data_IF_231426141154
#
_entry.id   IF_231426141154
#
_cell.length_a   1.000
_cell.length_b   1.000
_cell.length_c   1.000
_cell.angle_alpha   90.00
_cell.angle_beta   90.00
_cell.angle_gamma   90.00
#
_symmetry.space_group_name_H-M   'P 1'
#
loop_
_entity.id
_entity.type
_entity.pdbx_description
1 polymer ?
#
# COMPACT_ATOMS: atom_id res chain seq x y z
N UNK A 1 0.34 45.94 6.62
CA UNK A 1 0.13 45.13 5.54
C UNK A 1 0.92 43.59 5.79
N UNK A 2 -0.34 42.64 5.23
CA UNK A 2 0.55 41.69 5.42
C UNK A 2 1.38 40.91 5.38
N UNK A 3 2.42 40.24 6.04
CA UNK A 3 3.75 39.69 5.75
C UNK A 3 4.01 38.87 5.00
N UNK A 4 2.90 37.85 4.57
CA UNK A 4 2.65 37.12 3.47
C UNK A 4 1.64 36.81 2.52
N UNK A 5 1.59 36.94 1.55
CA UNK A 5 0.78 36.64 0.63
C UNK A 5 0.36 35.02 0.19
N UNK A 6 -1.28 34.63 0.25
CA UNK A 6 -1.67 33.17 -0.06
C UNK A 6 -1.84 32.91 -1.84
N UNK A 7 -1.70 32.02 -2.34
CA UNK A 7 -1.88 31.47 -3.81
C UNK A 7 -3.28 30.28 -3.76
N UNK A 8 -4.07 30.57 -3.77
CA UNK A 8 -5.15 29.83 -3.76
C UNK A 8 -5.23 29.21 -5.64
N UNK A 9 -5.82 27.68 -6.16
CA UNK A 9 -6.35 27.20 -6.79
C UNK A 9 -6.88 28.11 -7.93
N UNK A 10 -7.07 28.91 -8.82
CA UNK A 10 -8.03 29.65 -9.72
C UNK A 10 -9.00 28.59 -9.92
N UNK A 11 -10.35 29.40 -9.61
CA UNK A 11 -11.59 28.95 -10.44
C UNK A 11 -11.60 29.63 -11.97
N UNK A 12 -11.48 28.69 -13.26
CA UNK A 12 -11.22 29.44 -14.04
C UNK A 12 -12.90 29.16 -15.55
N UNK A 13 -12.98 28.00 -14.85
CA UNK A 13 -14.59 27.82 -15.52
C UNK A 13 -15.26 27.24 -14.50
N UNK A 14 -16.84 26.92 -14.58
CA UNK A 14 -18.10 26.70 -14.24
C UNK A 14 -17.60 25.14 -13.55
N UNK A 15 -16.66 23.98 -14.74
CA UNK A 15 -17.40 23.16 -14.71
C UNK A 15 -15.76 22.37 -13.54
N UNK A 16 -14.85 23.44 -13.55
CA UNK A 16 -13.38 22.90 -13.30
C UNK A 16 -13.90 22.98 -11.75
N UNK A 17 -13.79 21.52 -10.76
CA UNK A 17 -13.83 21.22 -9.60
C UNK A 17 -12.10 20.83 -9.27
N UNK A 18 -11.51 20.16 -9.96
CA UNK A 18 -10.24 19.72 -9.89
C UNK A 18 -9.34 20.25 -10.75
N UNK A 19 -7.76 19.91 -11.19
CA UNK A 19 -7.32 20.98 -11.98
C UNK A 19 -6.23 19.94 -11.77
N UNK A 20 -5.44 19.68 -12.42
CA UNK A 20 -3.45 19.14 -12.52
C UNK A 20 -2.62 19.96 -12.52
N UNK A 21 -1.27 19.49 -11.80
CA UNK A 21 -0.53 20.57 -11.93
C UNK A 21 0.66 19.96 -12.56
N UNK A 22 0.71 20.19 -14.01
CA UNK A 22 1.80 19.93 -15.01
C UNK A 22 2.97 20.47 -15.41
N UNK A 23 3.26 21.43 -14.43
CA UNK A 23 5.02 22.16 -13.97
C UNK A 23 5.14 22.72 -13.11
N UNK A 24 6.13 22.47 -11.91
CA UNK A 24 6.78 23.32 -10.91
C UNK A 24 8.06 23.88 -11.36
N UNK A 25 7.84 25.03 -11.62
CA UNK A 25 8.74 26.33 -12.00
C UNK A 25 9.74 26.63 -11.01
N UNK A 26 9.46 26.59 -9.45
CA UNK A 26 10.26 27.05 -8.68
C UNK A 26 10.01 26.46 -7.25
N UNK A 27 10.95 26.12 -6.85
CA UNK A 27 11.05 25.03 -5.77
C UNK A 27 10.54 25.92 -4.31
N UNK A 28 9.78 24.89 -3.70
CA UNK A 28 9.93 25.18 -1.69
C UNK A 28 11.02 25.72 -1.17
N UNK A 29 11.08 26.95 -1.08
CA UNK A 29 11.92 27.78 -0.06
C UNK A 29 13.00 28.96 -1.03
N UNK A 30 12.41 28.78 -1.89
CA UNK A 30 13.29 29.56 -2.86
C UNK A 30 12.59 31.12 -3.40
N UNK A 31 13.71 31.81 -3.55
CA UNK A 31 13.20 33.36 -4.17
C UNK A 31 12.76 33.87 -4.83
N UNK A 32 10.90 34.20 -4.98
CA UNK A 32 10.93 34.80 -6.70
C UNK A 32 10.47 36.36 -6.70
N UNK A 33 10.59 36.38 -7.81
CA UNK A 33 9.59 38.23 -8.61
C UNK A 33 8.36 38.12 -8.29
N UNK A 34 8.08 39.04 -8.24
CA UNK A 34 6.79 39.60 -8.59
C UNK A 34 6.58 39.34 -10.54
N UNK A 35 5.43 38.63 -10.67
CA UNK A 35 5.27 38.28 -11.89
C UNK A 35 5.85 36.81 -12.24
N UNK A 36 6.88 35.98 -11.69
CA UNK A 36 7.69 35.33 -11.72
C UNK A 36 6.72 33.53 -11.87
N UNK A 37 6.64 33.02 -13.22
CA UNK A 37 5.50 31.72 -13.01
C UNK A 37 5.90 30.61 -12.25
N UNK A 38 5.16 30.16 -11.16
CA UNK A 38 5.33 29.66 -10.35
C UNK A 38 4.94 27.69 -10.29
N UNK A 39 4.48 27.76 -11.20
CA UNK A 39 3.54 26.29 -11.23
C UNK A 39 2.73 26.67 -12.30
N UNK A 40 2.21 25.32 -13.17
CA UNK A 40 1.14 25.30 -14.52
C UNK A 40 0.54 24.41 -13.96
N UNK A 41 -0.75 24.79 -14.05
CA UNK A 41 -2.01 23.85 -14.07
C UNK A 41 -2.64 23.63 -15.18
N UNK A 42 -3.22 22.48 -15.59
CA UNK A 42 -4.30 22.02 -16.61
C UNK A 42 -5.20 21.78 -16.31
N UNK A 43 -6.23 22.35 -16.59
CA UNK A 43 -7.57 22.90 -16.53
C UNK A 43 -8.52 21.98 -17.63
N UNK A 44 -9.97 21.41 -17.94
CA UNK A 44 -10.62 20.84 -18.78
C UNK A 44 -10.48 21.37 -19.91
N UNK A 45 -9.87 22.82 -20.06
CA UNK A 45 -9.39 23.89 -21.39
C UNK A 45 -8.47 24.19 -21.85
N UNK A 46 -7.42 24.23 -21.19
CA UNK A 46 -6.25 25.15 -20.82
C UNK A 46 -4.93 24.71 -20.14
N UNK A 47 -3.82 24.58 -20.60
CA UNK A 47 -2.76 25.06 -19.21
C UNK A 47 -2.80 26.59 -19.04
N UNK A 48 -2.69 26.74 -17.80
CA UNK A 48 -2.52 28.05 -17.02
C UNK A 48 -1.53 28.28 -16.25
N UNK A 49 -0.95 29.11 -16.23
CA UNK A 49 0.36 29.46 -15.85
C UNK A 49 -0.25 30.27 -14.15
N UNK A 50 0.09 30.08 -13.32
CA UNK A 50 0.32 30.79 -12.65
C UNK A 50 1.23 31.54 -11.48
N UNK A 51 1.23 32.79 -11.74
CA UNK A 51 2.38 33.46 -11.43
C UNK A 51 2.32 34.52 -9.81
N UNK A 52 3.84 34.97 -8.92
CA UNK A 52 3.75 35.00 -8.14
C UNK A 52 3.30 36.46 -7.64
N UNK A 53 2.20 37.07 -7.31
CA UNK A 53 1.89 38.56 -6.79
C UNK A 53 2.67 39.35 -6.10
N UNK A 54 3.46 38.80 -5.64
CA UNK A 54 4.91 39.86 -5.13
C UNK A 54 6.14 39.06 -5.04
N UNK A 55 7.29 39.64 -4.78
CA UNK A 55 8.57 39.13 -4.36
C UNK A 55 8.66 38.61 -3.03
N UNK A 56 9.35 37.45 -2.80
CA UNK A 56 9.45 37.11 -1.58
C UNK A 56 10.25 35.88 -1.69
N UNK A 57 10.02 34.84 -0.52
CA UNK A 57 10.46 33.31 -0.50
C UNK A 57 8.62 32.44 -0.39
N UNK A 58 8.89 31.86 -1.40
CA UNK A 58 7.70 30.52 -1.58
C UNK A 58 8.42 29.33 -0.15
N UNK A 59 6.87 29.09 0.09
CA UNK A 59 6.26 27.31 0.61
C UNK A 59 5.09 26.95 -0.07
N UNK A 60 5.82 25.60 -0.45
CA UNK A 60 4.47 25.00 -1.26
C UNK A 60 4.85 23.55 -1.01
N UNK A 61 3.94 22.80 -1.03
CA UNK A 61 4.14 21.08 -0.91
C UNK A 61 3.45 20.67 -2.17
N UNK A 62 3.40 21.08 -3.75
CA UNK A 62 3.05 20.81 -4.53
C UNK A 62 3.95 19.31 -5.07
N UNK A 63 3.41 19.04 -5.54
CA UNK A 63 4.07 17.54 -6.27
C UNK A 63 3.59 17.34 -7.92
N UNK A 64 4.43 17.53 -8.92
CA UNK A 64 4.20 16.89 -10.71
C UNK A 64 3.14 16.14 -10.78
N UNK A 65 2.27 16.62 -11.32
CA UNK A 65 1.05 15.43 -12.11
C UNK A 65 0.06 15.12 -10.65
N UNK A 66 -0.20 16.04 -9.50
CA UNK A 66 -1.11 15.85 -8.39
C UNK A 66 -2.65 16.76 -9.11
N UNK A 67 -3.45 15.87 -8.52
CA UNK A 67 -4.87 16.26 -8.76
C UNK A 67 -4.78 17.51 -7.82
N UNK A 68 -5.43 18.69 -8.18
CA UNK A 68 -5.50 19.67 -6.50
C UNK A 68 -6.90 20.19 -6.76
N UNK A 69 -7.77 20.45 -5.88
CA UNK A 69 -9.34 20.92 -5.76
C UNK A 69 -8.93 22.59 -5.93
N UNK A 70 -9.97 22.92 -7.08
CA UNK A 70 -10.09 24.69 -6.91
C UNK A 70 -10.12 25.15 -5.71
N UNK A 71 -9.74 25.85 -5.62
CA UNK A 71 -9.90 26.89 -4.41
C UNK A 71 -8.81 26.79 -3.18
N UNK A 72 -8.15 25.60 -3.38
CA UNK A 72 -7.27 25.15 -2.40
C UNK A 72 -5.99 26.16 -2.35
N UNK A 73 -5.20 26.02 -1.23
CA UNK A 73 -3.99 26.57 -0.48
C UNK A 73 -2.99 25.62 -1.39
N UNK A 74 -2.04 26.54 -2.76
CA UNK A 74 -1.42 26.24 -3.35
C UNK A 74 0.06 26.65 -2.78
N UNK A 75 0.34 27.71 -2.17
CA UNK A 75 1.47 28.14 -2.07
C UNK A 75 1.48 28.86 -0.75
N UNK A 76 2.39 29.49 -0.60
CA UNK A 76 2.47 31.07 0.56
C UNK A 76 3.62 31.75 -0.29
N UNK A 77 4.15 32.46 0.01
CA UNK A 77 4.94 34.02 -0.43
C UNK A 77 5.01 34.77 0.72
N UNK A 78 6.28 34.92 1.28
CA UNK A 78 6.54 36.13 2.27
C UNK A 78 7.64 37.04 1.83
N UNK A 79 7.40 38.49 2.25
CA UNK A 79 8.45 39.63 1.46
C UNK A 79 9.20 39.31 2.96
N UNK A 80 9.72 39.07 4.25
CA UNK A 80 10.72 39.37 4.99
C UNK A 80 11.81 38.58 4.20
N UNK A 81 12.99 38.92 4.11
CA UNK A 81 14.20 38.50 3.65
C UNK A 81 15.02 37.71 5.45
N UNK A 82 14.93 36.67 5.21
CA UNK A 82 15.97 35.76 6.14
C UNK A 82 15.52 34.23 6.19
N UNK A 83 16.62 33.93 5.90
CA UNK A 83 16.65 32.36 5.61
C UNK A 83 16.63 31.57 7.04
N UNK A 84 16.56 31.35 7.95
CA UNK A 84 17.19 30.39 8.66
C UNK A 84 15.95 30.14 10.45
N UNK A 85 15.19 31.37 10.49
CA UNK A 85 14.56 31.11 11.58
C UNK A 85 13.02 30.87 11.19
N UNK A 86 12.76 31.58 10.47
CA UNK A 86 11.14 32.09 9.42
C UNK A 86 10.47 30.68 8.84
N UNK A 87 10.82 30.13 7.82
CA UNK A 87 10.95 29.23 7.03
C UNK A 87 9.22 28.07 7.71
N UNK A 88 10.34 28.00 9.06
CA UNK A 88 9.59 26.76 10.06
C UNK A 88 8.04 27.49 10.60
N UNK A 89 7.93 28.87 10.57
CA UNK A 89 6.88 29.39 11.04
C UNK A 89 6.06 29.63 9.59
N UNK A 90 6.13 30.01 8.66
CA UNK A 90 5.60 30.08 7.07
C UNK A 90 5.02 28.48 7.31
N UNK A 91 5.56 27.54 6.95
CA UNK A 91 5.54 26.08 6.96
C UNK A 91 4.45 25.67 8.25
N UNK A 92 4.59 26.30 9.20
CA UNK A 92 3.83 25.91 10.35
C UNK A 92 2.32 26.91 9.82
N UNK A 93 2.24 28.05 9.42
CA UNK A 93 0.81 28.69 8.69
C UNK A 93 0.74 28.19 7.69
N UNK A 94 0.91 27.49 7.05
CA UNK A 94 0.72 26.84 5.77
C UNK A 94 -0.24 25.85 6.20
N UNK A 95 0.87 24.54 7.07
CA UNK A 95 0.08 23.49 7.66
C UNK A 95 -1.27 23.95 8.36
N UNK A 96 -1.51 25.00 9.20
CA UNK A 96 -2.32 24.79 9.93
C UNK A 96 -3.49 25.43 9.22
N UNK A 97 -3.27 26.11 7.82
CA UNK A 97 -4.32 26.58 7.23
C UNK A 97 -4.69 25.57 6.08
N UNK A 98 -3.88 25.26 5.57
CA UNK A 98 -4.70 23.53 4.69
C UNK A 98 -5.46 22.63 5.19
N UNK A 99 -5.06 22.68 6.98
CA UNK A 99 -6.06 21.66 8.21
C UNK A 99 -6.81 22.50 8.41
N UNK A 100 -7.24 24.01 8.33
CA UNK A 100 -8.36 24.77 8.50
C UNK A 100 -9.21 25.28 7.32
N UNK A 101 -8.65 24.94 6.25
CA UNK A 101 -9.50 25.31 4.55
C UNK A 101 -9.97 23.64 4.15
N UNK A 102 -9.45 22.63 5.15
CA UNK A 102 -10.58 20.97 5.25
C UNK A 102 -12.02 21.48 5.50
N UNK A 103 -12.88 22.33 5.16
CA UNK A 103 -14.16 22.11 5.50
C UNK A 103 -14.36 21.00 4.60
N UNK A 104 -15.65 19.85 4.73
CA UNK A 104 -15.06 18.57 3.72
C UNK A 104 -15.47 18.70 2.24
N UNK A 105 -14.81 19.18 1.47
CA UNK A 105 -15.18 18.78 0.12
C UNK A 105 -14.46 17.17 0.01
N UNK A 106 -15.12 16.66 0.33
CA UNK A 106 -15.25 15.12 0.25
C UNK A 106 -15.93 15.38 -1.24
N UNK A 107 -15.90 15.37 -1.97
CA UNK A 107 -16.62 15.10 -3.41
C UNK A 107 -17.58 14.05 -2.91
N UNK A 108 -18.81 14.44 -2.58
CA UNK A 108 -19.66 12.82 -2.32
C UNK A 108 -20.07 13.65 -3.62
N UNK A 109 -19.39 12.04 -4.59
CA UNK A 109 -20.08 11.32 -5.63
C UNK A 109 -21.34 10.72 -4.68
N UNK A 110 -22.35 11.54 -5.18
CA UNK A 110 -23.67 11.22 -4.48
C UNK A 110 -24.08 9.72 -5.34
N UNK A 111 -23.46 8.76 -5.09
CA UNK A 111 -23.44 7.43 -5.01
C UNK A 111 -24.51 6.82 -3.83
N UNK A 112 -26.20 7.04 -4.59
CA UNK A 112 -26.96 6.63 -3.92
C UNK A 112 -27.12 5.24 -3.91
N UNK A 113 -27.21 4.24 -2.54
CA UNK A 113 -27.12 2.91 -2.85
C UNK A 113 -28.85 2.76 -2.32
N UNK A 114 -30.10 1.71 -2.82
CA UNK A 114 -30.75 1.24 -1.86
C UNK A 114 -30.63 0.63 -1.06
N UNK A 115 -31.49 0.47 -0.01
CA UNK A 115 -30.67 -0.09 1.92
C UNK A 115 -30.38 -1.64 1.24
N UNK A 116 -31.23 -2.44 0.81
CA UNK A 116 -31.04 -3.72 0.51
C UNK A 116 -29.42 -4.06 -0.36
N UNK A 117 -29.05 -3.08 -1.08
CA UNK A 117 -27.92 -2.83 -1.87
C UNK A 117 -26.55 -2.70 -1.00
N UNK A 118 -26.79 -2.08 0.04
CA UNK A 118 -26.00 -1.73 0.93
C UNK A 118 -25.67 -2.99 2.09
N UNK A 119 -27.05 -3.25 2.37
CA UNK A 119 -26.62 -4.80 3.31
C UNK A 119 -26.05 -5.79 2.54
N UNK A 120 -25.85 -5.77 1.45
CA UNK A 120 -25.72 -6.79 0.08
C UNK A 120 -23.91 -6.76 0.43
N UNK A 121 -23.61 -5.06 0.00
CA UNK A 121 -22.59 -4.60 -0.41
C UNK A 121 -21.69 -4.74 1.06
N UNK A 122 -22.30 -4.32 1.95
CA UNK A 122 -21.26 -4.24 3.68
C UNK A 122 -21.00 -6.35 3.72
N UNK A 123 -22.02 -7.15 3.56
CA UNK A 123 -22.08 -8.36 3.55
C UNK A 123 -21.10 -8.90 3.16
N UNK A 124 -20.82 -8.85 1.45
CA UNK A 124 -19.93 -9.38 0.83
C UNK A 124 -18.67 -8.76 0.69
N UNK A 125 -18.61 -7.57 1.72
CA UNK A 125 -16.96 -6.98 1.19
C UNK A 125 -16.88 -6.21 -0.04
N UNK A 126 -17.46 -5.53 -0.51
CA UNK A 126 -17.52 -5.02 -1.61
C UNK A 126 -17.11 -3.59 -1.58
N UNK A 127 -16.17 -3.07 -2.25
CA UNK A 127 -15.87 -1.74 -2.06
C UNK A 127 -17.02 -1.02 -2.92
N UNK A 128 -17.03 0.16 -2.32
CA UNK A 128 -18.64 0.89 -3.11
C UNK A 128 -18.08 1.85 -3.97
N UNK A 129 -16.68 2.38 -4.05
CA UNK A 129 -16.37 3.22 -5.19
C UNK A 129 -16.13 1.72 -6.45
N UNK A 130 -16.67 0.48 -6.76
CA UNK A 130 -16.71 -0.21 -8.07
C UNK A 130 -18.02 0.21 -8.42
N UNK A 131 -18.61 1.05 -7.78
CA UNK A 131 -19.92 2.29 -8.69
C UNK A 131 -19.93 3.10 -8.62
N UNK A 132 -18.73 3.97 -9.20
CA UNK A 132 -18.35 5.23 -8.98
C UNK A 132 -19.12 5.86 -10.04
N UNK A 133 -19.35 5.28 -11.41
CA UNK A 133 -20.15 5.52 -12.40
C UNK A 133 -21.36 5.10 -12.63
N UNK A 134 -21.90 5.15 -11.69
CA UNK A 134 -23.65 5.21 -11.36
C UNK A 134 -23.73 5.99 -10.23
N UNK A 135 -24.69 6.96 -10.43
CA UNK A 135 -25.48 7.95 -10.02
C UNK A 135 -26.89 6.73 -8.42
N UNK A 136 -27.06 5.82 -9.00
CA UNK A 136 -27.66 4.79 -7.84
C UNK A 136 -27.48 3.07 -8.64
N UNK A 137 -27.24 2.73 -7.14
CA UNK A 137 -27.03 1.43 -6.57
C UNK A 137 -28.15 0.76 -6.45
N UNK A 138 -28.54 -0.43 -7.47
CA UNK A 138 -29.75 -1.16 -6.71
C UNK A 138 -28.88 -2.64 -6.47
N UNK A 139 -29.96 -4.16 -5.67
CA UNK A 139 -29.38 -4.81 -5.52
C UNK A 139 -28.60 -5.67 -6.58
N UNK A 140 -29.50 -5.27 -7.63
CA UNK A 140 -29.25 -6.00 -9.25
C UNK A 140 -27.77 -6.03 -9.57
N UNK A 141 -27.20 -4.44 -9.48
CA UNK A 141 -25.82 -3.98 -9.71
C UNK A 141 -24.84 -4.36 -9.31
N UNK A 142 -25.03 -5.01 -8.04
CA UNK A 142 -24.17 -5.23 -7.05
C UNK A 142 -23.96 -6.97 -7.55
N UNK A 143 -25.54 -7.95 -7.41
CA UNK A 143 -25.19 -9.50 -8.03
C UNK A 143 -24.62 -9.32 -9.42
N UNK A 144 -24.56 -8.40 -10.54
CA UNK A 144 -24.15 -8.42 -11.54
C UNK A 144 -22.87 -8.18 -11.64
N UNK A 145 -22.48 -7.98 -10.63
CA UNK A 145 -20.82 -7.72 -10.17
C UNK A 145 -20.16 -8.98 -9.29
N UNK A 146 -21.07 -9.16 -8.59
CA UNK A 146 -20.70 -10.54 -8.28
C UNK A 146 -20.90 -11.59 -9.11
N UNK A 147 -21.74 -11.60 -10.10
CA UNK A 147 -22.01 -12.94 -10.77
C UNK A 147 -21.00 -12.56 -12.27
N UNK A 148 -20.48 -10.98 -12.66
CA UNK A 148 -19.42 -10.95 -13.15
C UNK A 148 -18.15 -12.07 -13.01
N UNK A 149 -18.42 -11.19 -12.17
CA UNK A 149 -16.98 -12.00 -11.08
C UNK A 149 -16.82 -13.89 -11.43
N UNK A 150 -17.95 -13.89 -10.91
CA UNK A 150 -18.25 -15.80 -11.09
C UNK A 150 -17.75 -16.18 -12.57
N UNK A 151 -18.88 -15.43 -13.42
CA UNK A 151 -18.61 -15.78 -14.96
C UNK A 151 -17.36 -15.61 -15.52
N UNK A 152 -16.31 -14.84 -15.06
CA UNK A 152 -15.07 -14.61 -15.22
C UNK A 152 -14.19 -15.49 -14.51
N UNK A 153 -14.74 -16.75 -13.99
CA UNK A 153 -14.12 -17.77 -12.89
C UNK A 153 -14.41 -19.16 -13.85
N UNK A 154 -15.85 -19.33 -14.16
CA UNK A 154 -16.90 -20.67 -14.76
C UNK A 154 -16.35 -20.19 -16.19
N UNK A 155 -15.50 -19.44 -17.04
CA UNK A 155 -16.00 -19.29 -18.92
C UNK A 155 -14.72 -19.69 -18.89
N UNK A 156 -13.33 -19.53 -18.08
CA UNK A 156 -12.29 -19.71 -18.69
C UNK A 156 -11.44 -18.82 -19.35
N UNK A 157 -11.96 -18.13 -20.54
CA UNK A 157 -11.80 -16.88 -21.41
C UNK A 157 -11.93 -15.61 -21.04
N UNK A 158 -11.61 -15.18 -20.01
CA UNK A 158 -11.45 -13.90 -19.27
C UNK A 158 -9.88 -13.81 -19.45
N UNK A 159 -8.82 -12.93 -19.68
CA UNK A 159 -7.83 -12.07 -20.03
C UNK A 159 -7.87 -11.45 -18.46
N UNK A 160 -7.31 -11.96 -17.70
CA UNK A 160 -6.72 -11.71 -16.09
C UNK A 160 -6.14 -10.01 -16.28
N UNK A 161 -6.41 -9.22 -15.79
CA UNK A 161 -5.82 -7.79 -15.74
C UNK A 161 -4.26 -7.63 -15.04
N UNK A 162 -3.58 -6.81 -14.98
CA UNK A 162 -2.12 -7.22 -15.36
C UNK A 162 -1.69 -6.88 -13.53
N UNK A 163 -3.19 -6.08 -13.02
CA UNK A 163 -3.02 -6.20 -11.10
C UNK A 163 -4.06 -7.62 -10.45
N UNK A 164 -4.46 -8.72 -11.09
CA UNK A 164 -4.92 -9.40 -10.55
C UNK A 164 -4.11 -10.51 -10.35
N UNK A 165 -4.05 -11.00 -8.90
CA UNK A 165 -3.51 -11.87 -8.04
C UNK A 165 -4.40 -12.71 -7.39
N UNK A 166 -3.50 -13.99 -7.36
CA UNK A 166 -4.31 -15.28 -6.99
C UNK A 166 -3.73 -15.12 -5.52
N UNK A 167 -4.32 -15.84 -4.55
CA UNK A 167 -3.40 -16.58 -3.41
C UNK A 167 -3.29 -18.19 -2.80
N UNK A 168 -2.37 -18.26 -2.91
CA UNK A 168 -1.90 -19.73 -2.70
C UNK A 168 -2.27 -20.17 -1.06
N UNK A 169 -3.34 -21.05 -0.99
CA UNK A 169 -3.37 -21.72 0.45
C UNK A 169 -4.83 -20.53 0.88
N UNK A 170 -5.85 -21.56 1.48
CA UNK A 170 -6.90 -21.03 2.15
C UNK A 170 -7.14 -20.92 3.95
N UNK A 171 -5.44 -21.23 4.54
CA UNK A 171 -5.41 -21.12 6.09
C UNK A 171 -5.67 -20.15 6.77
N UNK A 172 -5.13 -20.08 8.10
CA UNK A 172 -5.26 -18.99 8.95
C UNK A 172 -4.38 -17.70 8.53
N UNK A 173 -3.11 -17.78 7.77
CA UNK A 173 -2.29 -16.77 7.46
C UNK A 173 -2.82 -16.30 6.16
N UNK A 174 -3.35 -17.13 5.28
CA UNK A 174 -4.63 -16.53 4.07
C UNK A 174 -5.57 -15.24 4.50
N UNK A 175 -5.90 -15.94 5.43
CA UNK A 175 -6.72 -14.67 6.22
C UNK A 175 -6.08 -13.75 6.21
N UNK A 176 -4.86 -13.81 6.86
CA UNK A 176 -4.53 -12.48 6.92
C UNK A 176 -3.81 -11.41 5.73
N UNK A 177 -3.39 -12.42 5.38
CA UNK A 177 -3.04 -11.75 3.34
C UNK A 177 -4.24 -11.20 3.21
N UNK A 178 -5.29 -11.92 2.79
CA UNK A 178 -6.74 -11.37 2.22
C UNK A 178 -6.67 -9.95 2.93
N UNK A 179 -6.74 -9.45 4.13
CA UNK A 179 -7.22 -8.64 4.60
C UNK A 179 -6.23 -7.57 4.20
N UNK A 180 -4.51 -7.66 4.21
CA UNK A 180 -3.99 -6.47 3.58
C UNK A 180 -3.98 -6.42 2.06
N UNK A 181 -4.16 -7.54 1.08
CA UNK A 181 -4.49 -7.32 -0.09
C UNK A 181 -5.51 -6.28 -0.12
N UNK A 182 -6.67 -6.72 0.33
CA UNK A 182 -7.86 -6.00 0.27
C UNK A 182 -7.58 -4.13 1.00
N UNK A 183 -6.79 -4.14 1.73
CA UNK A 183 -6.41 -2.75 2.07
C UNK A 183 -5.80 -1.94 1.36
N UNK A 184 -4.96 -2.75 0.76
CA UNK A 184 -3.65 -1.80 -0.50
C UNK A 184 -4.19 -1.30 -1.27
N UNK A 185 -5.23 -1.73 -2.04
CA UNK A 185 -5.76 -1.74 -3.22
C UNK A 185 -4.85 -1.56 -4.14
N UNK A 186 -3.85 -1.81 -4.26
CA UNK A 186 -3.21 -2.10 -5.38
C UNK A 186 -3.32 -3.12 -6.48
N UNK A 187 -3.80 -4.34 -6.10
CA UNK A 187 -4.24 -5.24 -6.55
C UNK A 187 -5.83 -5.72 -6.51
N UNK A 188 -5.85 -7.31 -7.06
CA UNK A 188 -7.70 -7.43 -7.38
C UNK A 188 -7.30 -8.57 -7.45
N UNK A 189 -7.43 -9.31 -6.01
CA UNK A 189 -8.06 -10.81 -5.49
C UNK A 189 -8.86 -11.19 -6.26
N UNK A 190 -8.51 -12.07 -6.96
CA UNK A 190 -9.26 -13.10 -8.12
C UNK A 190 -9.60 -14.08 -7.33
N UNK A 191 -9.17 -14.82 -6.19
CA UNK A 191 -9.22 -16.30 -5.80
C UNK A 191 -8.09 -16.69 -4.77
N UNK A 192 -8.98 -17.74 -4.73
CA UNK A 192 -8.05 -18.87 -3.65
C UNK A 192 -7.68 -20.19 -4.18
N UNK A 193 -5.99 -20.54 -4.32
CA UNK A 193 -6.13 -21.51 -4.51
C UNK A 193 -5.57 -23.09 -3.78
N UNK A 194 -6.20 -23.90 -3.37
CA UNK A 194 -6.08 -24.67 -2.13
C UNK A 194 -6.29 -26.04 -2.43
N UNK A 195 -5.43 -27.29 -2.21
CA UNK A 195 -5.46 -28.62 -2.77
C UNK A 195 -6.82 -29.31 -1.68
N UNK A 196 -6.91 -28.75 -0.27
CA UNK A 196 -8.05 -29.15 0.39
C UNK A 196 -9.33 -28.50 0.53
N UNK A 197 -9.04 -26.77 -0.17
CA UNK A 197 -10.86 -26.72 0.00
C UNK A 197 -11.24 -26.69 -1.04
N UNK A 198 -12.83 -26.71 -0.88
CA UNK A 198 -13.95 -27.21 -2.34
C UNK A 198 -13.51 -26.26 -3.51
N UNK A 199 -13.18 -26.69 -4.55
CA UNK A 199 -13.65 -25.70 -5.57
C UNK A 199 -14.85 -25.08 -5.33
N UNK A 200 -15.42 -23.52 -5.63
CA UNK A 200 -16.53 -22.57 -5.48
C UNK A 200 -17.44 -22.47 -3.92
N UNK A 201 -16.53 -23.15 -2.62
CA UNK A 201 -16.09 -22.65 -1.48
C UNK A 201 -15.68 -21.22 -1.25
N UNK A 202 -15.86 -20.63 -0.21
CA UNK A 202 -15.18 -19.14 -0.33
C UNK A 202 -14.21 -19.13 0.99
N UNK A 203 -13.07 -18.35 1.54
CA UNK A 203 -12.52 -17.98 2.68
C UNK A 203 -12.59 -16.48 2.35
N UNK A 204 -13.02 -15.78 3.83
CA UNK A 204 -13.57 -14.33 3.75
C UNK A 204 -14.24 -13.67 2.48
N UNK A 205 -15.25 -14.45 1.96
CA UNK A 205 -16.03 -13.68 0.67
C UNK A 205 -15.07 -13.95 -0.29
N UNK A 206 -13.93 -14.42 -0.64
CA UNK A 206 -12.67 -14.56 -1.56
C UNK A 206 -13.05 -16.31 -2.17
N UNK A 207 -13.27 -16.68 -3.31
CA UNK A 207 -13.74 -18.16 -3.85
C UNK A 207 -12.45 -18.39 -4.35
N UNK A 208 -12.50 -20.00 -3.50
CA UNK A 208 -11.84 -21.16 -4.26
C UNK A 208 -11.77 -21.16 -5.62
N UNK A 209 -10.66 -20.76 -6.67
CA UNK A 209 -11.56 -20.90 -7.97
C UNK A 209 -10.27 -22.25 -8.17
N UNK A 210 -9.35 -22.89 -7.79
CA UNK A 210 -8.65 -24.36 -8.24
C UNK A 210 -7.74 -24.80 -7.30
N UNK A 211 -6.93 -25.94 -7.63
CA UNK A 211 -6.10 -26.15 -6.81
C UNK A 211 -4.50 -25.99 -7.58
N UNK A 212 -3.28 -26.51 -6.71
CA UNK A 212 -2.32 -26.41 -7.11
C UNK A 212 -2.07 -26.53 -8.55
N UNK A 213 -2.64 -27.58 -9.26
CA UNK A 213 -2.38 -28.27 -10.66
C UNK A 213 -3.04 -27.07 -11.59
N UNK A 214 -4.00 -26.79 -11.28
CA UNK A 214 -4.55 -25.35 -12.08
C UNK A 214 -3.75 -24.25 -12.15
N UNK A 215 -2.36 -23.87 -11.27
CA UNK A 215 -1.50 -22.59 -11.31
C UNK A 215 -0.95 -22.75 -12.97
N UNK A 216 -0.54 -23.66 -13.56
CA UNK A 216 0.23 -23.44 -15.04
C UNK A 216 -0.66 -22.81 -16.14
N UNK A 217 -2.62 -23.57 -15.97
CA UNK A 217 -3.15 -23.06 -16.88
C UNK A 217 -3.75 -21.69 -16.66
N UNK A 218 -4.00 -21.30 -15.40
CA UNK A 218 -4.03 -19.95 -14.96
C UNK A 218 -2.56 -19.07 -15.44
N UNK A 219 -1.78 -19.43 -14.87
CA UNK A 219 -0.58 -18.51 -16.12
C UNK A 219 -0.45 -18.57 -17.47
N UNK A 220 -0.82 -19.17 -18.16
CA UNK A 220 -1.16 -19.36 -19.22
C UNK A 220 -2.26 -18.63 -20.14
N UNK A 221 -3.36 -18.61 -19.57
CA UNK A 221 -4.24 -17.73 -19.38
C UNK A 221 -4.16 -16.24 -18.56
N UNK A 222 -2.91 -15.64 -18.18
CA UNK A 222 -2.44 -14.40 -18.52
C UNK A 222 -2.70 -13.76 -16.67
N UNK A 223 -2.65 -14.56 -15.70
CA UNK A 223 -2.85 -14.51 -14.44
C UNK A 223 -0.97 -14.63 -14.29
N UNK A 224 -0.37 -13.61 -14.05
CA UNK A 224 1.04 -13.31 -13.64
C UNK A 224 1.11 -13.08 -11.91
N UNK A 225 0.62 -13.00 -11.00
CA UNK A 225 0.78 -12.82 -10.02
C UNK A 225 0.39 -13.83 -8.97
N UNK A 226 0.98 -14.12 -8.13
CA UNK A 226 0.76 -15.00 -7.49
C UNK A 226 1.05 -14.63 -5.61
N UNK A 227 0.41 -14.46 -4.42
CA UNK A 227 0.61 -14.29 -3.17
C UNK A 227 0.82 -15.50 -2.53
N UNK A 228 1.60 -16.10 -1.63
CA UNK A 228 1.95 -17.52 -0.83
C UNK A 228 1.15 -16.94 0.74
N UNK A 229 -0.06 -17.84 0.56
CA UNK A 229 -1.20 -17.73 1.97
C UNK A 229 -0.76 -18.54 2.51
N UNK A 230 0.22 -19.65 2.77
CA UNK A 230 0.59 -20.64 3.30
C UNK A 230 1.74 -20.02 4.96
N UNK A 231 1.38 -20.12 5.58
CA UNK A 231 1.83 -19.65 6.58
C UNK A 231 3.20 -20.61 7.14
N UNK A 232 3.91 -20.55 8.27
CA UNK A 232 4.52 -21.09 8.80
C UNK A 232 4.40 -21.66 10.67
N UNK A 233 4.12 -23.36 10.78
CA UNK A 233 3.84 -23.49 12.32
C UNK A 233 5.01 -23.68 12.97
N UNK A 234 5.82 -24.93 12.79
CA UNK A 234 7.33 -26.03 13.17
C UNK A 234 8.71 -25.27 12.24
N UNK A 235 8.43 -25.09 10.53
CA UNK A 235 9.35 -24.61 9.97
C UNK A 235 8.77 -23.82 8.98
N UNK A 236 9.83 -23.63 7.97
CA UNK A 236 9.39 -22.65 6.86
C UNK A 236 9.17 -23.72 5.57
N UNK A 237 9.51 -24.92 5.38
CA UNK A 237 9.36 -25.68 4.21
C UNK A 237 8.42 -25.94 2.77
N UNK A 238 6.99 -25.82 3.71
CA UNK A 238 6.07 -26.26 2.79
C UNK A 238 5.49 -24.80 2.17
N UNK A 239 6.17 -23.63 2.79
CA UNK A 239 6.09 -22.18 1.88
C UNK A 239 7.23 -22.03 1.10
N UNK A 240 7.89 -22.39 1.67
CA UNK A 240 9.48 -22.46 0.61
C UNK A 240 9.31 -23.20 -0.84
N UNK A 241 8.47 -24.49 -0.69
CA UNK A 241 8.42 -25.02 -1.38
C UNK A 241 7.44 -24.71 -2.59
N UNK A 242 6.42 -23.83 -2.07
CA UNK A 242 5.15 -23.03 -2.55
C UNK A 242 5.85 -22.21 -3.67
N UNK A 243 6.96 -21.11 -3.24
CA UNK A 243 7.45 -20.33 -3.55
C UNK A 243 8.52 -20.87 -4.91
N UNK A 244 9.04 -21.53 -4.62
CA UNK A 244 10.14 -22.62 -5.46
C UNK A 244 9.30 -22.53 -6.88
N UNK A 245 7.93 -23.20 -6.50
CA UNK A 245 6.73 -23.98 -7.54
C UNK A 245 6.00 -22.71 -8.35
N UNK A 246 5.96 -21.62 -7.40
CA UNK A 246 5.07 -20.08 -8.73
C UNK A 246 5.96 -19.58 -9.27
N UNK A 247 7.83 -19.72 -9.00
CA UNK A 247 8.59 -19.09 -9.44
C UNK A 247 9.40 -19.62 -11.00
N UNK A 248 8.91 -21.39 -10.61
CA UNK A 248 9.38 -22.08 -11.39
C UNK A 248 8.57 -21.85 -12.55
N UNK A 249 6.77 -21.72 -12.39
CA UNK A 249 5.92 -21.91 -13.59
C UNK A 249 5.63 -20.16 -13.74
N UNK A 250 6.85 -19.16 -13.45
CA UNK A 250 7.09 -18.13 -14.23
C UNK A 250 5.90 -16.35 -12.85
N UNK A 251 4.99 -17.37 -12.29
CA UNK A 251 4.88 -16.39 -11.39
C UNK A 251 5.90 -15.01 -10.93
N UNK A 252 5.33 -13.45 -10.77
CA UNK A 252 5.72 -12.45 -9.79
C UNK A 252 5.16 -13.12 -8.72
N UNK A 253 5.84 -12.62 -7.03
CA UNK A 253 5.60 -12.83 -5.88
C UNK A 253 5.35 -11.12 -5.34
N UNK A 254 4.64 -10.47 -5.55
CA UNK A 254 4.58 -9.15 -4.77
C UNK A 254 4.76 -9.29 -3.53
N UNK A 255 5.36 -8.13 -3.25
CA UNK A 255 5.56 -8.11 -1.62
C UNK A 255 3.97 -6.79 -1.18
N UNK A 256 3.46 -7.83 -0.27
CA UNK A 256 2.31 -7.39 0.70
C UNK A 256 2.58 -6.81 1.94
N UNK A 257 2.54 -5.67 2.52
CA UNK A 257 2.77 -4.53 3.53
C UNK A 257 1.39 -3.96 4.27
N UNK A 258 0.91 -4.49 5.22
CA UNK A 258 0.08 -3.94 5.92
C UNK A 258 0.25 -2.48 6.38
N UNK A 259 -0.54 -1.73 5.73
CA UNK A 259 -0.85 -0.18 5.68
C UNK A 259 -0.75 0.10 7.70
N UNK A 260 -0.85 -0.21 8.41
CA UNK A 260 -0.33 0.05 9.84
C UNK A 260 1.00 -0.48 10.43
N UNK A 261 1.93 -1.34 9.07
CA UNK A 261 3.18 -1.28 9.61
C UNK A 261 4.08 -0.10 9.17
N UNK A 262 5.30 -0.08 10.02
CA UNK A 262 5.92 0.98 9.98
C UNK A 262 7.40 1.05 9.88
N UNK A 263 7.78 1.20 8.01
CA UNK A 263 9.14 1.07 7.40
C UNK A 263 9.90 2.33 7.25
N UNK A 264 11.00 1.89 7.87
CA UNK A 264 12.11 2.97 7.77
C UNK A 264 12.19 3.28 5.99
N UNK A 265 12.47 4.35 5.57
CA UNK A 265 13.02 4.68 4.23
C UNK A 265 13.98 3.86 3.29
N UNK A 266 14.78 3.52 4.25
CA UNK A 266 16.14 2.98 4.11
C UNK A 266 15.56 1.42 3.93
N UNK A 267 14.96 0.81 4.18
CA UNK A 267 14.52 -0.59 3.98
C UNK A 267 14.94 -1.12 2.50
N UNK A 268 15.50 -2.50 2.77
CA UNK A 268 14.81 -3.05 1.34
C UNK A 268 14.34 -4.38 1.79
N UNK A 269 13.49 -4.56 0.50
CA UNK A 269 12.46 -5.21 0.83
C UNK A 269 12.23 -6.36 -0.69
N UNK A 270 12.69 -7.32 -0.59
CA UNK A 270 12.51 -8.14 -1.97
C UNK A 270 11.22 -9.42 -1.89
N UNK A 271 11.45 -9.67 -2.99
CA UNK A 271 9.95 -10.09 -3.78
C UNK A 271 9.38 -11.38 -2.81
N UNK A 272 7.92 -11.15 -2.61
CA UNK A 272 7.47 -12.00 -1.60
C UNK A 272 7.00 -11.91 -0.89
N UNK A 273 7.75 -10.95 0.02
CA UNK A 273 8.21 -10.81 1.69
C UNK A 273 6.31 -10.16 1.68
N UNK A 274 5.86 -10.17 3.24
CA UNK A 274 4.92 -10.02 3.72
C UNK A 274 5.08 -9.40 5.19
N UNK A 275 5.06 -7.89 5.17
CA UNK A 275 4.98 -7.18 6.17
C UNK A 275 3.48 -7.07 6.93
N UNK A 276 3.22 -7.93 7.79
CA UNK A 276 1.91 -7.84 8.34
C UNK A 276 1.61 -6.63 9.41
N UNK A 277 0.88 -6.52 10.04
CA UNK A 277 0.13 -5.46 11.08
C UNK A 277 0.80 -5.04 12.40
N UNK A 278 1.02 -3.85 12.83
CA UNK A 278 1.68 -3.30 13.30
C UNK A 278 3.36 -3.75 13.51
N UNK A 279 4.02 -4.25 12.44
CA UNK A 279 5.11 -4.78 12.75
C UNK A 279 5.97 -3.28 11.73
N UNK A 280 7.07 -3.46 12.82
CA UNK A 280 8.23 -2.24 12.72
C UNK A 280 9.61 -2.86 12.06
N UNK A 281 10.27 -1.73 11.27
CA UNK A 281 11.16 -2.51 10.49
C UNK A 281 12.07 -1.09 10.20
N UNK A 282 13.36 -1.15 10.89
CA UNK A 282 14.21 0.02 11.16
C UNK A 282 15.30 -0.03 10.07
N UNK A 283 15.58 1.27 10.28
CA UNK A 283 16.55 1.53 8.95
C UNK A 283 17.64 0.80 9.07
N UNK A 284 17.99 0.75 7.34
CA UNK A 284 19.06 -0.46 6.54
C UNK A 284 19.34 -1.50 7.00
N UNK A 285 17.69 -1.83 7.35
CA UNK A 285 17.17 -3.36 7.23
C UNK A 285 17.27 -4.07 5.79
N UNK A 286 17.51 -5.37 5.95
CA UNK A 286 17.20 -6.44 4.55
C UNK A 286 16.12 -7.33 4.61
N UNK A 287 14.89 -7.54 4.25
CA UNK A 287 14.24 -8.43 4.32
C UNK A 287 14.21 -8.99 3.14
N UNK A 288 14.28 -10.28 3.14
CA UNK A 288 14.67 -11.29 2.05
C UNK A 288 13.70 -11.86 1.38
N UNK A 289 13.45 -12.55 0.31
CA UNK A 289 12.28 -13.13 -0.49
C UNK A 289 11.86 -13.86 0.33
N UNK A 290 10.08 -14.21 0.35
CA UNK A 290 9.30 -14.91 0.81
C UNK A 290 9.19 -14.69 2.48
N UNK A 291 9.98 -13.89 3.07
CA UNK A 291 9.89 -13.73 4.54
C UNK A 291 8.19 -12.99 4.86
N UNK A 292 8.05 -13.56 6.14
CA UNK A 292 7.03 -13.35 7.05
C UNK A 292 7.78 -12.39 8.17
N UNK A 293 6.98 -11.27 8.10
CA UNK A 293 7.79 -9.96 9.37
C UNK A 293 6.22 -9.70 10.21
N UNK A 294 6.30 -10.85 10.84
CA UNK A 294 4.66 -10.86 11.19
C UNK A 294 3.91 -9.85 12.59
N UNK A 295 3.26 -9.86 12.94
CA UNK A 295 1.95 -9.13 13.52
C UNK A 295 2.83 -8.48 14.61
N UNK A 296 3.13 -6.98 14.77
CA UNK A 296 3.24 -6.54 16.54
C UNK A 296 4.83 -6.61 16.11
N UNK A 297 5.56 -7.68 15.47
CA UNK A 297 7.31 -7.63 15.54
C UNK A 297 7.96 -6.57 15.64
N UNK A 298 9.39 -7.00 15.87
CA UNK A 298 10.12 -5.49 15.36
C UNK A 298 11.49 -5.79 15.27
N UNK A 299 11.81 -5.30 14.46
CA UNK A 299 13.28 -5.25 13.19
C UNK A 299 14.28 -4.36 13.79
N UNK A 300 15.08 -4.39 14.34
CA UNK A 300 15.91 -3.24 14.42
C UNK A 300 16.88 -2.90 13.62
N UNK A 301 17.48 -1.62 13.79
CA UNK A 301 18.35 -0.93 12.45
C UNK A 301 19.00 -2.03 12.02
N UNK A 302 20.10 -1.73 10.50
CA UNK A 302 20.89 -2.53 10.19
C UNK A 302 21.02 -4.62 10.18
N UNK A 303 19.81 -4.52 10.26
CA UNK A 303 19.59 -6.12 10.81
C UNK A 303 19.36 -6.86 8.81
N UNK A 304 19.54 -8.06 8.67
CA UNK A 304 19.52 -8.78 7.66
C UNK A 304 18.73 -10.14 8.19
N UNK A 305 17.39 -9.98 7.14
CA UNK A 305 16.47 -11.17 7.50
C UNK A 305 16.39 -11.88 6.12
N UNK A 306 17.49 -12.97 6.10
CA UNK A 306 17.15 -14.40 5.44
C UNK A 306 16.47 -14.22 4.69
N UNK A 307 16.04 -15.14 2.92
CA UNK A 307 14.89 -15.61 2.37
C UNK A 307 14.68 -16.75 2.96
N UNK A 308 12.72 -16.55 3.21
CA UNK A 308 12.17 -17.46 3.77
C UNK A 308 12.30 -17.82 5.16
N UNK A 309 12.59 -16.73 5.81
CA UNK A 309 12.50 -16.46 7.07
C UNK A 309 11.30 -16.07 7.61
N UNK A 310 10.85 -16.24 9.06
CA UNK A 310 9.53 -16.00 9.52
C UNK A 310 10.01 -15.33 11.20
N UNK A 311 9.94 -14.27 11.42
CA UNK A 311 9.65 -13.59 12.25
C UNK A 311 8.40 -13.18 12.86
N UNK A 312 8.33 -14.13 14.26
CA UNK A 312 6.84 -14.41 14.52
C UNK A 312 6.16 -13.37 15.10
N UNK A 313 4.64 -13.27 15.62
CA UNK A 313 3.89 -12.41 16.12
C UNK A 313 4.78 -12.02 17.45
N UNK A 314 5.05 -10.86 17.75
CA UNK A 314 5.72 -9.51 18.75
C UNK A 314 6.77 -10.56 19.03
N UNK A 315 7.43 -10.84 17.97
CA UNK A 315 9.48 -11.25 18.37
C UNK A 315 9.93 -10.05 18.51
N UNK A 316 10.86 -9.66 18.82
CA UNK A 316 11.62 -8.12 18.68
C UNK A 316 13.28 -8.45 18.98
N UNK A 317 14.02 -7.83 17.41
CA UNK A 317 15.06 -8.44 17.17
C UNK A 317 15.56 -6.94 17.68
N UNK A 318 16.83 -6.93 18.25
CA UNK A 318 17.83 -6.09 18.44
C UNK A 318 18.47 -5.28 16.94
N UNK A 319 19.35 -4.33 17.49
CA UNK A 319 20.17 -3.57 16.17
C UNK A 319 21.18 -4.62 15.33
N UNK A 320 21.91 -4.86 13.81
CA UNK A 320 22.57 -5.40 13.81
C UNK A 320 22.74 -6.94 13.88
N UNK A 321 21.28 -7.65 13.76
CA UNK A 321 20.77 -9.21 13.75
C UNK A 321 20.48 -9.59 12.70
N UNK A 322 21.58 -10.97 11.99
CA UNK A 322 21.46 -11.67 11.34
C UNK A 322 20.79 -12.82 11.27
N UNK A 323 19.39 -13.07 10.50
CA UNK A 323 18.39 -14.39 10.62
C UNK A 323 18.65 -14.93 9.02
N UNK A 324 19.27 -16.13 9.31
CA UNK A 324 19.47 -16.89 7.90
C UNK A 324 18.73 -17.28 7.21
N UNK A 325 18.87 -18.11 6.02
CA UNK A 325 17.61 -18.64 5.33
C UNK A 325 16.81 -19.27 6.22
N UNK A 326 15.31 -19.38 5.59
CA UNK A 326 14.63 -20.61 6.41
C UNK A 326 14.43 -20.26 8.00
N UNK A 327 14.99 -19.77 8.46
CA UNK A 327 15.41 -19.16 10.10
C UNK A 327 13.92 -18.41 10.44
N UNK A 328 13.18 -19.45 11.52
CA UNK A 328 12.12 -19.15 12.37
C UNK A 328 12.09 -18.20 13.73
N UNK A 329 12.01 -17.74 14.00
CA UNK A 329 11.84 -16.83 15.33
C UNK A 329 10.42 -17.17 15.84
N UNK A 330 10.03 -17.28 16.95
CA UNK A 330 8.94 -17.83 17.58
C UNK A 330 8.55 -16.75 17.84
N UNK A 331 7.14 -17.06 18.68
CA UNK A 331 6.19 -15.92 18.99
C UNK A 331 6.90 -14.93 20.50
N UNK A 332 6.89 -14.05 20.79
CA UNK A 332 7.79 -12.72 21.73
C UNK A 332 8.89 -13.14 21.64
N UNK A 333 10.01 -13.85 21.20
CA UNK A 333 11.41 -14.42 21.24
C UNK A 333 11.79 -13.17 21.10
N UNK A 334 13.18 -12.59 21.58
CA UNK A 334 13.84 -12.05 21.80
C UNK A 334 15.34 -12.06 21.28
N UNK A 335 16.03 -11.77 20.00
CA UNK A 335 17.57 -11.83 19.96
C UNK A 335 18.04 -10.24 20.11
N UNK A 336 19.16 -10.26 21.06
CA UNK A 336 20.49 -9.62 21.45
C UNK A 336 20.69 -8.73 20.19
N UNK A 337 21.42 -7.88 20.12
CA UNK A 337 22.08 -7.43 19.70
C UNK A 337 23.42 -7.57 18.74
N UNK A 338 23.51 -8.04 17.53
CA UNK A 338 24.52 -8.60 16.66
C UNK A 338 24.50 -9.83 16.78
N UNK A 339 24.11 -10.85 17.20
CA UNK A 339 23.30 -12.28 17.20
C UNK A 339 22.92 -12.61 15.45
N UNK A 340 23.81 -13.71 15.40
CA UNK A 340 23.22 -14.46 14.38
C UNK A 340 22.65 -15.63 14.52
N UNK A 341 21.29 -16.23 13.95
CA UNK A 341 20.58 -17.30 13.56
C UNK A 341 20.57 -18.13 12.71
N UNK A 342 21.50 -18.93 12.62
CA UNK A 342 21.91 -20.05 11.39
C UNK A 342 20.48 -19.88 10.65
N UNK A 343 21.35 -21.08 9.60
CA UNK A 343 20.00 -21.57 8.11
C UNK A 343 19.09 -22.59 8.74
N UNK A 344 17.83 -22.22 8.33
CA UNK A 344 17.03 -23.15 9.46
C UNK A 344 16.57 -23.44 10.42
N UNK A 345 17.00 -22.64 11.49
CA UNK A 345 17.04 -22.58 13.19
C UNK A 345 15.78 -22.13 13.66
N UNK A 346 14.85 -23.09 14.34
CA UNK A 346 14.17 -22.86 15.06
C UNK A 346 14.21 -22.09 16.68
N UNK A 347 14.24 -20.86 16.59
CA UNK A 347 13.88 -20.41 18.36
C UNK A 347 12.62 -20.82 18.55
N UNK A 348 12.54 -21.30 19.59
CA UNK A 348 11.18 -21.61 20.59
C UNK A 348 10.35 -20.10 21.32
N UNK A 349 9.34 -19.76 21.38
CA UNK A 349 8.82 -19.36 21.37
C UNK A 349 8.88 -18.56 22.98
N UNK A 350 9.12 -17.32 22.85
CA UNK A 350 9.53 -16.26 24.04
C UNK A 350 10.68 -16.72 24.73
N UNK A 351 12.31 -17.42 24.02
CA UNK A 351 13.01 -17.17 24.25
C UNK A 351 13.98 -16.11 24.35
N UNK A 352 14.99 -15.52 24.86
CA UNK A 352 15.93 -14.99 24.68
C UNK A 352 17.03 -15.29 24.35
N UNK A 353 17.77 -15.08 23.24
CA UNK A 353 18.66 -15.22 22.27
C UNK A 353 19.84 -14.15 22.61
N UNK A 354 21.08 -14.48 23.49
CA UNK A 354 21.97 -13.99 23.70
C UNK A 354 23.33 -14.20 22.90
N UNK A 355 23.13 -14.93 22.04
CA UNK A 355 24.57 -15.66 21.31
C UNK A 355 24.13 -16.12 20.50
N UNK A 356 24.99 -16.80 19.34
CA UNK A 356 24.77 -16.96 17.95
C UNK A 356 24.43 -18.17 18.14
N UNK A 357 23.44 -18.48 17.37
CA UNK A 357 22.76 -20.11 17.15
C UNK A 357 23.40 -20.87 15.77
N UNK A 358 23.74 -21.79 15.59
CA UNK A 358 24.02 -22.28 14.24
C UNK A 358 22.87 -23.05 13.60
#
# INVERSE_FOLDING_TARGET
MSKYKEIYVPKETVSDEIVKIVEINIHSGSMVKEHDCIFSIETSKSVIDIESPISGTIVHKLKLLEDIPVGELAAIISSEESPNDKSTKIYDCFNKKKDSTRAPYAAKNNMNFSKKALELIDKEGIDKNKFENKSFVRVKDVENLMNERRLCLENGSGKFSVNDVVLIGGGGHAKMCIDIILRMKEYNLVGIVDNNLKKGSDVLNIPIIGSDDDLQDMYNNGLKMAVNGVGSVLNNKIREEIYIKLKKIGFFIPTIVHPTSTIESSVKILEGAQIMMGALVGSNCTIGNNCIISSGSIVSHDSFIGSHAHIAPGAVLGGNVVIENGALVGMGATIFFSVRIGVNSVINNGLNIFSNIE
#
